data_IF_914374694590
#
_entry.id   IF_914374694590
#
_cell.length_a   1.000
_cell.length_b   1.000
_cell.length_c   1.000
_cell.angle_alpha   90.00
_cell.angle_beta   90.00
_cell.angle_gamma   90.00
#
_symmetry.space_group_name_H-M   'P 1'
#
loop_
_entity.id
_entity.type
_entity.pdbx_description
1 polymer ?
#
# COMPACT_ATOMS: atom_id res chain seq x y z
N UNK A 1 -29.78 -1.69 2.68
CA UNK A 1 -29.02 -0.99 3.07
C UNK A 1 -27.98 -2.60 2.17
N UNK A 2 -27.15 -1.56 0.67
CA UNK A 2 -26.75 -2.35 -0.07
C UNK A 2 -25.52 -2.83 0.41
N UNK A 3 -25.11 -3.95 0.59
CA UNK A 3 -23.83 -4.49 0.88
C UNK A 3 -22.88 -3.87 -0.04
N UNK A 4 -22.18 -3.42 0.67
CA UNK A 4 -20.97 -2.23 0.88
C UNK A 4 -19.53 -3.35 -0.33
N UNK A 5 -19.31 -2.83 -1.52
CA UNK A 5 -18.80 -3.22 -2.33
C UNK A 5 -17.24 -3.84 -1.46
N UNK A 6 -16.90 -5.74 -1.00
CA UNK A 6 -16.20 -5.44 -0.13
C UNK A 6 -15.22 -6.09 -0.85
N UNK A 7 -13.82 -5.97 -1.15
CA UNK A 7 -13.18 -6.40 -1.68
C UNK A 7 -12.52 -8.17 -0.88
N UNK A 8 -12.56 -9.44 -1.76
CA UNK A 8 -11.78 -10.57 -1.02
C UNK A 8 -10.98 -11.13 -2.14
N UNK A 9 -10.06 -12.13 -1.57
CA UNK A 9 -9.37 -13.14 -2.71
C UNK A 9 -10.11 -13.47 -3.20
N UNK A 10 -9.09 -13.62 -4.26
CA UNK A 10 -9.56 -15.11 -5.47
C UNK A 10 -8.96 -15.48 -6.06
N UNK A 11 -8.16 -16.82 -5.25
CA UNK A 11 -6.90 -17.44 -5.52
C UNK A 11 -5.72 -16.38 -5.60
N UNK A 12 -4.79 -15.77 -6.90
CA UNK A 12 -3.75 -14.87 -6.47
C UNK A 12 -4.33 -13.86 -7.02
N UNK A 13 -5.44 -13.28 -6.96
CA UNK A 13 -6.31 -12.25 -7.57
C UNK A 13 -7.32 -11.49 -6.27
N UNK A 14 -7.32 -10.28 -6.54
CA UNK A 14 -8.45 -9.75 -5.38
C UNK A 14 -9.80 -9.59 -6.36
N UNK A 15 -10.96 -9.52 -5.89
CA UNK A 15 -12.44 -9.15 -6.51
C UNK A 15 -12.90 -8.75 -5.81
N UNK A 16 -13.72 -7.49 -6.39
CA UNK A 16 -14.87 -6.88 -6.04
C UNK A 16 -16.50 -6.83 -6.75
N UNK A 17 -17.29 -7.31 -6.08
CA UNK A 17 -18.78 -7.71 -6.95
C UNK A 17 -18.40 -8.93 -7.93
N UNK A 18 -17.66 -9.67 -7.34
CA UNK A 18 -17.36 -10.82 -8.25
C UNK A 18 -16.53 -10.49 -10.21
N UNK A 19 -16.10 -9.54 -9.85
CA UNK A 19 -14.81 -9.11 -10.85
C UNK A 19 -13.18 -8.96 -10.26
N UNK A 20 -12.61 -9.50 -10.56
CA UNK A 20 -11.11 -9.42 -10.57
C UNK A 20 -10.56 -8.06 -10.32
N UNK A 21 -9.88 -7.42 -9.66
CA UNK A 21 -9.53 -6.02 -9.11
C UNK A 21 -8.05 -6.18 -9.04
N UNK A 22 -7.03 -5.28 -10.01
CA UNK A 22 -5.73 -5.46 -10.28
C UNK A 22 -5.91 -4.07 -9.40
N UNK A 23 -5.26 -3.86 -8.57
CA UNK A 23 -4.23 -2.44 -7.60
C UNK A 23 -3.47 -2.04 -8.80
N UNK A 24 -3.59 -0.52 -8.92
CA UNK A 24 -3.06 0.15 -9.97
C UNK A 24 -2.53 1.55 -8.61
N UNK A 25 -1.68 1.00 -7.83
CA UNK A 25 -1.41 1.81 -6.48
C UNK A 25 -0.39 3.10 -6.46
N UNK A 26 -0.59 3.90 -5.92
CA UNK A 26 0.16 5.07 -5.62
C UNK A 26 0.44 5.18 -4.07
N UNK A 27 1.47 5.70 -3.35
CA UNK A 27 2.09 5.59 -1.96
C UNK A 27 1.67 7.27 -1.65
N UNK A 28 0.73 7.64 -0.61
CA UNK A 28 0.74 9.01 -0.41
C UNK A 28 0.77 9.48 0.99
N UNK A 29 1.90 10.30 1.14
CA UNK A 29 2.13 10.68 2.26
C UNK A 29 3.01 9.69 3.19
N UNK A 30 3.49 9.88 3.92
CA UNK A 30 3.34 10.57 4.95
C UNK A 30 4.20 12.16 4.64
N UNK A 31 2.95 13.13 5.21
CA UNK A 31 3.40 14.85 5.17
C UNK A 31 3.74 15.16 6.22
N UNK A 32 3.85 16.41 6.48
CA UNK A 32 4.41 17.27 7.71
C UNK A 32 2.89 17.19 8.44
N UNK A 33 3.08 16.79 9.98
CA UNK A 33 1.79 17.23 10.60
C UNK A 33 1.11 18.55 10.73
N UNK A 34 -0.47 18.18 10.44
CA UNK A 34 -0.99 19.59 10.81
C UNK A 34 -0.67 19.62 12.27
N UNK A 35 -1.73 20.73 12.85
CA UNK A 35 -1.77 21.10 14.23
C UNK A 35 -2.64 20.32 14.49
N UNK A 36 -3.38 19.38 14.02
CA UNK A 36 -4.10 18.07 14.76
C UNK A 36 -3.55 16.12 14.67
N UNK A 37 -1.98 17.01 14.37
CA UNK A 37 -1.24 15.92 14.55
C UNK A 37 -1.21 14.55 13.10
N UNK A 38 -2.41 15.23 12.50
CA UNK A 38 -2.86 14.48 11.21
C UNK A 38 -1.53 14.84 10.21
N UNK A 39 -0.54 13.80 9.79
CA UNK A 39 -0.31 13.68 8.43
C UNK A 39 -0.73 13.63 6.97
N UNK A 40 -1.64 14.43 6.70
CA UNK A 40 -2.46 14.46 5.26
C UNK A 40 -2.04 15.81 4.84
N UNK A 41 -2.39 15.99 3.24
CA UNK A 41 -2.87 17.44 3.53
C UNK A 41 -4.14 18.29 3.21
N UNK A 42 -4.32 19.49 3.47
CA UNK A 42 -5.48 19.53 3.30
C UNK A 42 -6.36 19.01 2.48
N UNK A 43 -7.85 19.11 2.86
CA UNK A 43 -8.95 18.42 1.27
C UNK A 43 -8.92 19.23 0.46
N UNK A 44 -8.64 20.61 0.42
CA UNK A 44 -8.75 20.70 -1.05
C UNK A 44 -7.51 20.12 -1.51
N UNK A 45 -6.49 20.19 -1.04
CA UNK A 45 -5.21 19.29 -2.11
C UNK A 45 -4.86 18.27 -2.72
N UNK A 46 -5.56 17.32 -0.87
CA UNK A 46 -6.22 16.12 -1.32
C UNK A 46 -7.01 15.87 -2.77
N UNK A 47 -8.15 16.04 -2.55
CA UNK A 47 -9.01 16.58 -3.89
C UNK A 47 -8.40 16.65 -5.19
N UNK A 48 -7.39 17.64 -4.64
CA UNK A 48 -6.88 17.54 -6.39
C UNK A 48 -5.80 16.43 -6.47
N UNK A 49 -5.02 16.37 -5.78
CA UNK A 49 -4.17 14.71 -6.05
C UNK A 49 -5.18 14.07 -6.42
N UNK A 50 -6.05 13.42 -6.24
CA UNK A 50 -6.62 12.26 -6.00
C UNK A 50 -7.47 12.44 -7.82
N UNK A 51 -7.79 13.96 -7.93
CA UNK A 51 -8.45 14.14 -9.26
C UNK A 51 -7.03 13.65 -10.29
N UNK A 52 -6.05 14.29 -9.93
CA UNK A 52 -4.84 13.48 -11.00
C UNK A 52 -4.50 12.43 -10.82
N UNK A 53 -4.39 11.49 -9.54
CA UNK A 53 -4.20 10.23 -9.68
C UNK A 53 -4.99 9.07 -10.30
N UNK A 54 -6.37 9.73 -10.36
CA UNK A 54 -7.59 9.13 -11.08
C UNK A 54 -7.90 9.22 -13.07
N UNK A 55 -7.06 10.92 -13.20
CA UNK A 55 -6.83 10.68 -14.37
C UNK A 55 -5.64 10.00 -14.72
N UNK A 56 -4.75 9.39 -13.95
CA UNK A 56 -3.60 8.67 -14.57
C UNK A 56 -3.59 7.23 -14.48
N UNK A 57 -5.08 6.87 -14.04
CA UNK A 57 -5.50 5.55 -14.37
C UNK A 57 -5.36 4.94 -12.93
N UNK A 58 -4.60 5.23 -12.00
CA UNK A 58 -4.20 4.89 -10.79
C UNK A 58 -5.91 5.14 -10.32
N UNK A 59 -6.32 3.54 -9.17
CA UNK A 59 -7.37 3.37 -8.97
C UNK A 59 -6.71 3.18 -7.04
N UNK A 60 -6.28 3.42 -6.47
CA UNK A 60 -5.92 2.32 -5.25
C UNK A 60 -4.69 3.87 -4.84
N UNK A 61 -4.57 4.57 -3.44
CA UNK A 61 -3.80 5.15 -2.84
C UNK A 61 -3.59 4.28 -1.42
N UNK A 62 -2.10 4.15 -0.99
CA UNK A 62 -1.64 3.69 0.08
C UNK A 62 -1.33 4.94 0.76
N UNK A 63 -1.63 4.70 2.11
CA UNK A 63 -1.65 5.31 3.29
C UNK A 63 -0.08 4.58 4.44
N UNK A 64 -0.03 5.71 5.14
CA UNK A 64 0.95 4.76 6.33
C UNK A 64 1.16 5.05 7.59
N UNK A 65 -0.35 6.04 7.48
CA UNK A 65 -0.84 5.84 8.57
C UNK A 65 -2.40 6.04 8.43
N UNK A 66 -3.30 6.03 9.41
CA UNK A 66 -4.59 6.25 9.51
C UNK A 66 -5.40 7.14 8.50
N UNK A 67 -6.15 7.26 7.32
CA UNK A 67 -6.45 8.31 7.10
C UNK A 67 -7.77 8.74 7.51
N UNK A 68 -8.06 9.81 7.52
CA UNK A 68 -9.03 10.85 7.86
C UNK A 68 -10.55 10.35 7.37
N UNK A 69 -11.86 10.32 8.19
CA UNK A 69 -12.97 10.08 7.13
C UNK A 69 -12.69 11.00 5.85
N UNK A 70 -12.80 12.50 5.97
CA UNK A 70 -12.50 13.00 4.70
C UNK A 70 -11.57 12.64 3.66
N UNK A 71 -10.73 12.11 3.76
CA UNK A 71 -8.93 11.50 2.82
C UNK A 71 -10.00 10.20 2.40
N UNK A 72 -11.00 9.47 2.92
CA UNK A 72 -11.04 8.28 2.85
C UNK A 72 -13.02 8.33 1.93
N UNK A 73 -13.80 9.44 2.17
CA UNK A 73 -14.82 10.76 1.24
C UNK A 73 -14.13 10.75 -0.21
N UNK A 74 -13.24 11.34 -0.03
CA UNK A 74 -12.42 11.89 -1.31
C UNK A 74 -12.22 10.80 -2.18
N UNK A 75 -11.57 9.95 -1.47
CA UNK A 75 -10.96 8.48 -2.18
C UNK A 75 -12.02 7.83 -2.91
N UNK A 76 -13.11 7.96 -2.22
CA UNK A 76 -14.56 6.94 -3.27
C UNK A 76 -15.28 8.03 -3.51
N UNK A 77 -14.80 9.36 -3.64
CA UNK A 77 -15.35 10.52 -4.90
C UNK A 77 -14.86 10.54 -6.00
N UNK A 78 -13.22 10.00 -5.83
CA UNK A 78 -12.57 9.73 -7.08
C UNK A 78 -12.37 8.65 -7.49
N UNK A 79 -13.29 7.64 -7.58
CA UNK A 79 -13.13 6.13 -7.58
C UNK A 79 -11.65 5.51 -6.98
N UNK A 80 -11.35 5.74 -6.21
CA UNK A 80 -9.85 5.16 -5.38
C UNK A 80 -9.98 4.05 -4.22
N UNK A 81 -9.49 3.30 -4.25
CA UNK A 81 -9.66 1.94 -3.00
C UNK A 81 -8.46 2.90 -2.11
N UNK A 82 -8.45 2.31 -0.63
CA UNK A 82 -7.63 2.95 0.17
C UNK A 82 -6.49 1.68 0.51
N UNK A 83 -5.59 1.55 0.67
CA UNK A 83 -4.55 0.89 1.63
C UNK A 83 -4.43 1.37 2.69
N UNK A 84 -5.06 1.11 3.70
CA UNK A 84 -4.69 1.68 5.31
C UNK A 84 -3.33 1.23 5.86
N UNK A 85 -2.29 1.91 6.32
CA UNK A 85 -1.28 1.65 6.69
C UNK A 85 -1.33 2.00 8.44
N UNK A 86 -1.15 0.96 9.11
CA UNK A 86 -0.91 1.37 10.64
C UNK A 86 0.09 1.32 10.87
N UNK A 87 0.24 2.80 11.44
CA UNK A 87 1.85 3.47 12.33
C UNK A 87 2.12 2.83 13.65
N UNK A 88 2.84 2.06 14.20
CA UNK A 88 3.26 1.89 15.60
C UNK A 88 4.53 1.65 15.69
N UNK A 89 5.39 1.79 16.71
CA UNK A 89 6.66 1.71 16.88
C UNK A 89 7.73 0.87 16.66
N UNK A 90 7.46 0.43 15.13
CA UNK A 90 8.10 -0.62 15.10
C UNK A 90 9.80 -1.11 14.68
N UNK A 91 10.30 0.11 15.02
CA UNK A 91 11.77 0.09 15.23
C UNK A 91 12.40 0.41 16.22
N UNK A 92 11.79 0.19 17.18
CA UNK A 92 12.43 -0.41 18.63
C UNK A 92 12.12 -1.37 18.99
N UNK A 93 13.02 -2.01 20.01
CA UNK A 93 12.64 -3.33 20.72
C UNK A 93 10.76 -3.26 21.20
N UNK A 94 10.09 -3.35 20.48
CA UNK A 94 8.47 -3.28 20.89
C UNK A 94 8.10 -4.56 22.04
N UNK A 95 8.58 -5.77 21.40
CA UNK A 95 8.37 -6.81 22.18
C UNK A 95 8.53 -6.67 23.68
N UNK A 96 9.94 -6.27 23.85
CA UNK A 96 10.02 -5.74 25.23
C UNK A 96 9.55 -5.39 26.57
N UNK A 97 8.66 -4.56 25.84
CA UNK A 97 8.12 -3.52 26.58
C UNK A 97 6.10 -4.57 26.23
N UNK A 98 5.81 -5.19 27.27
CA UNK A 98 4.42 -5.69 27.41
C UNK A 98 2.96 -4.92 26.95
N UNK A 99 3.00 -3.45 27.81
CA UNK A 99 2.31 -2.70 27.79
C UNK A 99 1.79 -1.75 26.33
N UNK A 100 3.08 -1.15 26.11
CA UNK A 100 3.64 -1.26 24.49
C UNK A 100 3.31 -2.54 23.66
N UNK A 101 3.39 -4.34 23.47
CA UNK A 101 2.87 -4.72 22.64
C UNK A 101 0.90 -4.85 22.86
N UNK A 102 0.53 -4.70 23.97
CA UNK A 102 -0.76 -4.98 24.25
C UNK A 102 -1.68 -3.29 23.52
N UNK A 103 -1.15 -1.94 23.76
CA UNK A 103 -1.31 -1.19 22.83
C UNK A 103 -1.04 -1.32 21.53
N UNK A 104 0.00 -1.72 21.04
CA UNK A 104 -0.49 -1.81 19.16
C UNK A 104 -1.81 -2.55 18.84
N UNK A 105 -1.80 -3.99 19.46
CA UNK A 105 -2.80 -4.60 19.11
C UNK A 105 -3.89 -4.16 19.46
N UNK A 106 -4.79 -3.60 20.52
CA UNK A 106 -5.47 -3.02 20.65
C UNK A 106 -5.72 -1.75 19.78
N UNK A 107 -4.98 -0.41 19.68
CA UNK A 107 -4.88 0.11 18.65
C UNK A 107 -5.13 -0.18 17.28
N UNK A 108 -4.49 -1.14 16.49
CA UNK A 108 -4.47 -1.80 15.56
C UNK A 108 -6.28 -1.72 15.63
N UNK A 109 -6.66 -3.14 16.01
CA UNK A 109 -8.22 -3.42 16.60
C UNK A 109 -9.35 -2.71 16.48
N UNK A 110 -9.13 -0.87 16.59
CA UNK A 110 -9.97 0.09 17.14
C UNK A 110 -9.62 0.99 15.42
N UNK A 111 -8.94 1.20 15.53
CA UNK A 111 -8.38 1.55 13.88
C UNK A 111 -8.99 0.81 12.66
N UNK A 112 -8.61 -0.33 12.57
CA UNK A 112 -9.58 -1.44 11.70
C UNK A 112 -10.87 -1.53 11.88
N UNK A 113 -11.51 -1.11 12.90
CA UNK A 113 -13.24 -1.64 13.17
C UNK A 113 -14.01 -0.17 12.89
N UNK A 114 -12.89 0.81 12.88
CA UNK A 114 -13.81 2.31 12.83
C UNK A 114 -13.78 2.51 11.54
N UNK A 115 -12.63 1.87 10.38
CA UNK A 115 -12.71 2.28 8.91
C UNK A 115 -12.90 1.09 8.22
N UNK A 116 -12.88 0.07 8.74
CA UNK A 116 -13.39 -0.88 7.87
C UNK A 116 -14.89 -0.74 7.03
N UNK A 117 -16.50 -0.71 7.86
CA UNK A 117 -17.35 -0.17 7.66
C UNK A 117 -17.08 0.58 6.00
N UNK A 118 -16.16 1.75 5.67
CA UNK A 118 -16.00 2.28 4.85
C UNK A 118 -15.57 2.16 3.54
N UNK A 119 -16.38 2.19 2.45
CA UNK A 119 -16.65 2.01 1.24
C UNK A 119 -15.19 2.20 0.72
N UNK A 120 -14.44 2.99 0.56
CA UNK A 120 -13.42 3.26 0.53
C UNK A 120 -12.04 2.33 0.77
N UNK A 121 -12.41 1.74 1.90
CA UNK A 121 -11.35 0.82 2.88
C UNK A 121 -11.17 -0.70 1.57
N UNK A 122 -9.75 -0.35 1.47
CA UNK A 122 -9.75 -1.70 0.31
C UNK A 122 -8.97 -2.54 1.11
N UNK A 123 -7.62 -2.58 1.94
CA UNK A 123 -7.15 -3.86 2.69
C UNK A 123 -5.94 -2.62 3.93
N UNK A 124 -5.68 -3.43 5.19
CA UNK A 124 -5.55 -2.62 6.29
C UNK A 124 -3.41 -3.33 5.66
N UNK A 125 -2.97 -2.67 5.93
CA UNK A 125 -0.95 -2.99 6.31
C UNK A 125 -1.03 -2.91 7.48
N UNK A 126 -0.97 -3.94 8.46
CA UNK A 126 -0.40 -4.47 9.80
C UNK A 126 0.57 -3.81 10.52
N UNK A 127 1.21 -3.36 9.42
CA UNK A 127 3.01 -3.41 9.72
C UNK A 127 3.51 -2.82 8.56
N UNK A 128 4.97 -2.30 8.27
CA UNK A 128 5.80 -1.76 7.61
C UNK A 128 7.32 -2.45 7.62
N UNK A 129 7.70 -2.93 7.42
CA UNK A 129 9.22 -3.53 7.17
C UNK A 129 9.81 -3.55 8.68
N UNK A 130 9.44 -4.63 9.58
CA UNK A 130 9.96 -4.26 10.75
C UNK A 130 12.01 -4.58 10.65
N UNK A 131 12.36 -3.74 11.01
CA UNK A 131 13.88 -3.79 10.58
C UNK A 131 14.57 -4.76 10.78
N UNK A 132 15.32 -5.78 9.86
CA UNK A 132 16.51 -6.91 10.00
C UNK A 132 16.80 -6.78 11.24
N UNK A 133 17.34 -5.92 12.22
CA UNK A 133 17.87 -5.83 13.77
C UNK A 133 17.32 -5.98 14.74
N UNK A 134 15.92 -5.02 14.44
CA UNK A 134 14.61 -5.71 15.33
C UNK A 134 13.99 -7.13 15.36
N UNK A 135 14.11 -7.55 14.04
CA UNK A 135 14.09 -9.15 14.12
C UNK A 135 14.64 -10.08 14.50
N UNK A 136 15.77 -10.02 14.68
CA UNK A 136 17.36 -10.53 15.19
C UNK A 136 17.43 -10.09 16.90
N UNK A 137 16.81 -9.11 16.74
CA UNK A 137 16.84 -8.70 18.95
C UNK A 137 15.93 -9.83 18.96
N UNK A 138 14.95 -9.85 18.96
CA UNK A 138 14.06 -10.36 19.15
C UNK A 138 13.27 -12.08 18.80
N UNK A 139 14.50 -12.51 17.74
CA UNK A 139 14.46 -13.61 17.09
C UNK A 139 13.41 -13.79 16.10
N UNK A 140 12.48 -14.40 14.84
CA UNK A 140 12.45 -14.17 14.14
C UNK A 140 10.77 -15.23 14.63
N UNK A 141 10.74 -15.94 15.47
CA UNK A 141 9.72 -16.75 15.75
C UNK A 141 8.71 -16.07 16.79
N UNK A 142 9.28 -15.20 17.64
CA UNK A 142 8.71 -14.26 18.34
C UNK A 142 7.79 -13.14 17.34
N UNK A 143 8.66 -12.32 16.95
CA UNK A 143 8.16 -11.22 15.93
C UNK A 143 6.54 -12.35 14.82
N UNK A 144 7.03 -13.15 14.20
CA UNK A 144 5.72 -14.06 13.47
C UNK A 144 4.81 -14.11 14.63
N UNK A 145 5.09 -15.00 16.13
CA UNK A 145 4.16 -15.00 16.94
C UNK A 145 3.25 -13.56 17.13
N UNK A 146 4.06 -12.76 16.95
CA UNK A 146 3.37 -11.35 17.55
C UNK A 146 2.47 -10.66 16.58
N UNK A 147 2.76 -11.14 15.44
CA UNK A 147 2.55 -10.79 13.60
C UNK A 147 1.09 -11.62 13.50
N UNK A 148 1.24 -12.64 13.86
CA UNK A 148 -0.22 -13.79 13.72
C UNK A 148 -1.11 -13.48 15.00
N UNK A 149 -0.86 -12.96 16.41
CA UNK A 149 -1.96 -12.72 17.07
C UNK A 149 -2.24 -10.98 17.22
N UNK A 150 -1.51 -10.35 16.38
CA UNK A 150 -2.20 -9.26 15.92
C UNK A 150 -3.08 -9.53 14.39
N UNK A 151 -2.82 -10.53 13.45
CA UNK A 151 -3.53 -10.95 12.32
C UNK A 151 -5.47 -10.94 13.13
N UNK A 152 -4.67 -12.43 13.95
CA UNK A 152 -6.60 -13.09 15.05
C UNK A 152 -6.92 -11.51 15.27
N UNK A 153 -6.49 -11.02 16.02
CA UNK A 153 -7.15 -10.09 16.51
C UNK A 153 -7.90 -9.03 15.89
N UNK A 154 -7.05 -8.85 14.93
CA UNK A 154 -8.07 -7.40 14.33
C UNK A 154 -8.97 -8.34 12.82
N UNK A 155 -8.58 -9.67 12.87
CA UNK A 155 -9.86 -10.59 12.13
C UNK A 155 -10.66 -10.38 12.67
N UNK A 156 -11.03 -10.94 13.85
CA UNK A 156 -11.73 -11.40 14.72
C UNK A 156 -12.80 -10.16 15.02
N UNK A 157 -12.12 -9.20 15.08
CA UNK A 157 -12.96 -7.92 15.32
C UNK A 157 -13.81 -7.13 13.64
N UNK A 158 -12.92 -7.19 12.93
CA UNK A 158 -13.03 -7.09 11.48
C UNK A 158 -13.58 -8.44 10.25
N UNK A 159 -14.47 -8.79 10.39
CA UNK A 159 -14.03 -10.61 9.78
C UNK A 159 -13.57 -10.36 8.25
N UNK A 160 -14.57 -9.47 7.60
CA UNK A 160 -14.26 -8.91 6.58
C UNK A 160 -13.26 -8.34 5.97
N UNK A 161 -12.31 -7.44 6.55
CA UNK A 161 -11.72 -6.83 6.19
C UNK A 161 -10.62 -7.87 5.68
N UNK A 162 -9.43 -7.41 4.20
CA UNK A 162 -8.36 -7.56 3.74
C UNK A 162 -7.24 -7.33 4.72
N UNK A 163 -6.64 -8.08 5.55
CA UNK A 163 -5.41 -7.55 5.57
C UNK A 163 -4.06 -7.96 5.05
N UNK A 164 -2.75 -7.43 5.28
CA UNK A 164 -1.23 -7.87 5.34
C UNK A 164 -0.71 -7.35 6.15
N UNK A 165 0.71 -7.84 6.27
CA UNK A 165 1.77 -7.34 6.60
C UNK A 165 2.86 -7.06 5.53
N UNK A 166 3.17 -5.39 5.10
CA UNK A 166 4.38 -5.72 4.31
C UNK A 166 5.60 -5.67 4.62
N UNK A 167 6.40 -6.96 3.47
CA UNK A 167 7.22 -7.51 4.22
C UNK A 167 8.83 -6.30 3.06
N UNK A 168 9.79 -7.15 2.86
CA UNK A 168 10.83 -6.82 2.83
C UNK A 168 12.36 -7.88 2.60
N UNK A 169 12.50 -7.56 1.35
CA UNK A 169 13.65 -8.43 1.44
C UNK A 169 14.84 -9.24 2.20
N UNK A 170 15.37 -7.98 3.39
CA UNK A 170 15.74 -8.69 4.69
C UNK A 170 15.27 -9.43 5.53
N UNK A 171 13.96 -9.04 5.90
CA UNK A 171 13.48 -10.11 6.58
C UNK A 171 12.43 -11.04 5.40
N UNK A 172 12.86 -11.73 4.62
CA UNK A 172 11.94 -12.15 3.61
C UNK A 172 12.05 -13.72 4.21
N UNK A 173 12.46 -14.58 5.45
CA UNK A 173 12.69 -15.88 6.02
C UNK A 173 11.92 -15.70 7.24
N UNK A 174 10.50 -14.48 7.82
CA UNK A 174 9.63 -14.30 8.32
C UNK A 174 8.73 -15.18 7.35
N UNK A 175 7.81 -16.33 8.18
CA UNK A 175 6.73 -16.59 7.98
C UNK A 175 5.24 -16.19 8.29
N UNK A 176 4.47 -15.49 7.01
CA UNK A 176 3.72 -14.31 7.33
C UNK A 176 2.41 -15.35 6.67
N UNK A 177 1.92 -16.48 6.75
CA UNK A 177 1.10 -17.25 6.37
C UNK A 177 -0.20 -17.04 6.86
N UNK A 178 -0.55 -16.62 7.44
CA UNK A 178 -1.94 -16.11 8.92
C UNK A 178 -2.55 -14.49 7.64
N UNK A 179 -1.69 -14.04 7.17
CA UNK A 179 -2.20 -12.66 6.43
C UNK A 179 -3.00 -13.12 4.94
N UNK A 180 -3.79 -12.28 4.31
CA UNK A 180 -4.66 -12.96 3.41
C UNK A 180 -3.92 -11.94 2.13
N UNK A 181 -3.21 -11.13 2.04
CA UNK A 181 -2.34 -10.73 1.00
C UNK A 181 -1.06 -10.84 1.20
N UNK A 182 -0.15 -11.24 0.23
CA UNK A 182 1.53 -11.48 0.52
C UNK A 182 1.90 -10.17 -0.08
N UNK A 183 2.26 -9.31 0.75
CA UNK A 183 2.44 -7.79 0.49
C UNK A 183 4.52 -7.76 0.24
N UNK A 184 4.83 -7.08 -0.61
CA UNK A 184 6.48 -6.85 -0.28
C UNK A 184 6.61 -5.72 -1.03
N UNK A 185 7.72 -4.35 -0.71
CA UNK A 185 8.14 -3.38 -0.94
C UNK A 185 9.78 -4.05 -1.61
N UNK A 186 9.65 -3.65 -3.13
CA UNK A 186 11.16 -4.26 -3.97
C UNK A 186 11.30 -3.22 -4.80
N UNK A 187 12.75 -3.25 -4.71
CA UNK A 187 13.54 -1.83 -5.66
C UNK A 187 14.88 -2.57 -5.95
N UNK A 188 14.59 -3.51 -7.06
CA UNK A 188 15.29 -3.93 -7.89
C UNK A 188 15.28 -3.53 -9.05
N UNK A 189 15.91 -2.81 -9.69
CA UNK A 189 16.08 -1.79 -10.64
C UNK A 189 16.51 -2.91 -11.87
N UNK A 190 17.37 -3.90 -12.08
CA UNK A 190 17.58 -4.74 -13.33
C UNK A 190 16.27 -5.52 -13.36
N UNK A 191 15.34 -5.31 -14.22
CA UNK A 191 14.38 -6.06 -14.95
C UNK A 191 14.59 -7.97 -14.41
N UNK A 192 15.70 -8.19 -14.89
CA UNK A 192 15.83 -9.78 -14.67
C UNK A 192 16.06 -10.34 -13.45
N UNK A 193 16.82 -9.46 -12.45
CA UNK A 193 16.99 -9.85 -11.09
C UNK A 193 15.35 -9.67 -10.24
N UNK A 194 14.47 -8.25 -10.78
CA UNK A 194 13.25 -8.33 -10.49
C UNK A 194 12.06 -9.60 -10.86
N UNK A 195 12.26 -9.65 -12.15
CA UNK A 195 11.45 -10.51 -12.34
C UNK A 195 11.67 -12.56 -11.15
N UNK A 196 13.35 -12.36 -11.12
CA UNK A 196 13.55 -13.61 -10.69
C UNK A 196 13.09 -13.43 -9.21
N UNK A 197 13.42 -12.54 -8.46
CA UNK A 197 12.56 -12.05 -6.82
C UNK A 197 11.17 -12.27 -7.28
N UNK A 198 10.31 -12.10 -7.82
CA UNK A 198 8.97 -11.86 -8.53
C UNK A 198 8.99 -13.47 -8.12
N UNK A 199 9.12 -14.02 -9.14
CA UNK A 199 8.73 -15.37 -9.12
C UNK A 199 8.77 -16.12 -7.99
N UNK A 200 10.28 -15.57 -7.06
CA UNK A 200 10.11 -16.68 -5.05
C UNK A 200 9.02 -16.07 -4.95
N UNK A 201 8.92 -14.82 -4.96
CA UNK A 201 7.40 -14.83 -3.71
C UNK A 201 6.55 -14.83 -4.20
N UNK A 202 6.37 -15.54 -5.63
CA UNK A 202 5.14 -16.28 -6.01
C UNK A 202 4.96 -17.32 -5.26
N UNK A 203 6.01 -18.04 -5.25
CA UNK A 203 6.13 -19.59 -4.55
C UNK A 203 5.94 -19.38 -3.02
N UNK A 204 6.80 -18.72 -2.44
CA UNK A 204 6.55 -17.99 -0.95
C UNK A 204 5.07 -17.44 -0.73
N UNK A 205 4.32 -16.87 -1.29
CA UNK A 205 2.76 -16.37 -1.09
C UNK A 205 1.72 -17.43 -1.30
N UNK A 206 2.31 -18.46 -1.80
CA UNK A 206 1.47 -19.66 -2.36
C UNK A 206 0.07 -20.07 -3.47
N UNK A 207 -0.95 -19.61 -2.34
CA UNK A 207 -2.09 -19.53 -2.91
C UNK A 207 -2.59 -18.26 -2.75
N UNK A 208 -2.12 -17.31 -2.17
CA UNK A 208 -2.73 -16.31 -1.70
C UNK A 208 -1.73 -14.53 -2.62
N UNK A 209 -2.78 -13.46 -2.95
CA UNK A 209 -2.49 -12.73 -3.80
C UNK A 209 -1.06 -12.34 -3.26
N UNK A 210 -0.07 -11.58 -4.32
CA UNK A 210 1.14 -11.53 -4.45
C UNK A 210 1.04 -9.80 -5.08
N UNK A 211 1.17 -8.51 -3.49
CA UNK A 211 1.27 -7.30 -3.54
C UNK A 211 2.83 -6.96 -4.06
N UNK A 212 2.91 -5.71 -5.03
CA UNK A 212 3.92 -5.36 -4.83
C UNK A 212 3.48 -4.10 -3.83
N UNK A 213 3.92 -3.36 -2.87
CA UNK A 213 3.34 -2.79 -2.25
C UNK A 213 4.11 -1.83 -1.82
N UNK A 214 5.39 -1.24 -2.84
CA UNK A 214 6.27 -0.34 -3.24
C UNK A 214 7.30 -0.48 -4.21
N UNK A 215 7.37 -0.10 -5.37
CA UNK A 215 8.41 0.40 -6.51
C UNK A 215 8.62 1.09 -7.02
N UNK A 216 9.89 1.53 -7.24
CA UNK A 216 9.90 2.75 -7.76
C UNK A 216 11.41 3.58 -8.05
N UNK A 217 11.89 4.44 -8.69
CA UNK A 217 13.08 4.84 -8.76
C UNK A 217 13.47 6.36 -7.94
N UNK A 218 14.07 6.79 -7.30
CA UNK A 218 14.43 8.01 -6.77
C UNK A 218 15.36 9.15 -8.59
N UNK A 219 14.65 10.12 -8.36
CA UNK A 219 15.29 11.33 -9.28
C UNK A 219 16.16 11.51 -9.26
N UNK A 220 16.72 12.00 -7.72
CA UNK A 220 17.81 12.57 -7.52
C UNK A 220 19.19 11.43 -7.92
N UNK A 221 18.57 10.55 -8.04
CA UNK A 221 19.97 9.64 -8.35
C UNK A 221 19.84 8.74 -9.68
N UNK A 222 18.49 8.47 -10.18
CA UNK A 222 18.57 7.99 -11.63
C UNK A 222 17.96 8.72 -12.52
N UNK A 223 17.83 10.08 -12.42
CA UNK A 223 17.84 11.13 -13.23
C UNK A 223 16.11 11.09 -13.54
N UNK A 224 15.54 12.26 -14.18
CA UNK A 224 14.00 12.14 -14.36
C UNK A 224 13.70 10.76 -15.29
N UNK A 225 14.25 10.66 -16.49
CA UNK A 225 14.22 9.35 -17.60
C UNK A 225 14.84 7.73 -16.88
N UNK A 226 15.96 7.54 -16.07
CA UNK A 226 16.12 6.56 -15.07
C UNK A 226 14.91 6.11 -14.25
N UNK A 227 14.10 7.09 -14.06
CA UNK A 227 13.10 7.03 -12.51
C UNK A 227 11.79 6.27 -13.24
N UNK A 228 11.77 7.16 -14.52
CA UNK A 228 10.51 6.41 -15.43
C UNK A 228 10.63 5.23 -16.17
N UNK A 229 11.68 4.87 -16.51
CA UNK A 229 12.21 3.96 -17.18
C UNK A 229 12.00 2.76 -16.01
N UNK A 230 13.01 2.82 -14.93
CA UNK A 230 12.98 1.82 -13.74
C UNK A 230 11.39 1.58 -13.08
N UNK A 231 10.60 3.02 -12.74
CA UNK A 231 9.10 2.40 -12.03
C UNK A 231 8.52 1.83 -13.18
N UNK A 232 8.07 2.11 -14.17
CA UNK A 232 7.60 1.54 -15.29
C UNK A 232 7.93 0.12 -15.34
N UNK A 233 9.13 0.07 -16.07
CA UNK A 233 9.73 -1.14 -15.17
C UNK A 233 8.98 -2.37 -14.71
N UNK A 234 9.29 -1.85 -13.22
CA UNK A 234 8.67 -2.34 -11.97
C UNK A 234 6.99 -2.92 -12.22
N UNK A 235 6.53 -1.83 -12.33
CA UNK A 235 5.03 -1.93 -12.73
C UNK A 235 4.98 -3.12 -13.54
N UNK A 236 5.08 -3.05 -14.70
CA UNK A 236 4.95 -3.86 -16.03
C UNK A 236 5.44 -5.62 -15.34
N UNK A 237 6.71 -5.46 -14.69
CA UNK A 237 7.58 -7.06 -14.58
C UNK A 237 6.37 -7.40 -13.08
N UNK A 238 5.71 -6.59 -12.64
CA UNK A 238 4.86 -7.42 -11.45
C UNK A 238 3.54 -7.59 -11.76
N UNK A 239 2.91 -6.99 -12.48
CA UNK A 239 1.91 -7.89 -13.62
C UNK A 239 2.13 -8.71 -14.41
N UNK A 240 3.24 -8.98 -15.28
CA UNK A 240 4.10 -10.02 -16.21
C UNK A 240 4.11 -10.67 -15.14
N UNK A 241 4.16 -11.16 -13.73
CA UNK A 241 4.63 -12.33 -12.89
C UNK A 241 3.53 -12.57 -12.25
N UNK A 242 2.32 -12.20 -12.64
CA UNK A 242 1.06 -12.42 -12.15
C UNK A 242 0.82 -11.55 -10.42
N UNK A 243 1.59 -10.32 -10.41
CA UNK A 243 0.83 -9.71 -8.80
C UNK A 243 -0.45 -8.98 -9.19
N UNK A 244 -1.07 -9.25 -8.06
CA UNK A 244 -2.24 -8.49 -8.19
C UNK A 244 -2.41 -7.86 -8.09
N UNK A 245 -1.67 -6.64 -8.10
CA UNK A 245 -0.90 -5.52 -7.87
C UNK A 245 0.37 -4.48 -7.61
N UNK A 246 0.43 -3.36 -8.10
CA UNK A 246 1.82 -2.90 -7.88
C UNK A 246 1.23 -1.10 -7.58
N UNK A 247 2.11 -0.82 -6.58
CA UNK A 247 2.18 0.52 -5.70
C UNK A 247 3.24 1.27 -6.17
N UNK A 248 3.45 2.25 -6.72
CA UNK A 248 4.38 3.21 -7.14
C UNK A 248 4.36 3.64 -6.26
N UNK A 249 6.32 4.16 -5.82
CA UNK A 249 6.26 5.17 -4.49
C UNK A 249 7.28 6.21 -5.07
N UNK A 250 7.20 7.48 -4.75
CA UNK A 250 5.56 8.01 -4.12
C UNK A 250 4.53 8.67 -5.04
N UNK A 251 3.77 9.25 -4.76
CA UNK A 251 2.94 10.46 -5.69
C UNK A 251 3.55 12.03 -5.68
N UNK A 252 4.05 12.10 -4.77
CA UNK A 252 5.12 13.15 -4.61
C UNK A 252 6.47 13.53 -4.11
N UNK A 253 7.11 14.15 -4.53
CA UNK A 253 8.59 14.14 -3.71
C UNK A 253 8.76 14.61 -1.80
N UNK A 254 7.36 15.10 -1.58
CA UNK A 254 7.28 15.61 -0.24
C UNK A 254 7.35 14.38 0.22
N UNK A 255 8.02 14.23 1.59
CA UNK A 255 8.06 12.86 2.59
C UNK A 255 8.70 13.57 3.73
N UNK A 256 7.80 13.30 4.81
CA UNK A 256 8.27 13.64 6.52
C UNK A 256 8.43 11.83 7.24
N UNK A 257 9.61 11.84 7.91
CA UNK A 257 9.77 11.22 8.19
C UNK A 257 11.06 10.96 9.99
N UNK A 258 10.62 10.75 10.75
CA UNK A 258 11.29 11.05 11.88
C UNK A 258 11.73 12.22 12.49
N UNK A 259 10.60 13.21 12.40
CA UNK A 259 10.48 14.65 12.69
C UNK A 259 10.75 16.06 11.89
N UNK A 260 11.04 15.47 10.98
CA UNK A 260 11.44 16.86 9.45
C UNK A 260 11.37 15.98 7.83
N UNK A 261 10.99 16.78 7.01
CA UNK A 261 11.05 16.44 5.68
C UNK A 261 12.08 15.82 5.58
N UNK A 262 12.01 15.20 4.38
CA UNK A 262 13.15 14.12 4.07
C UNK A 262 13.66 14.99 2.36
N UNK A 263 14.69 16.16 2.83
CA UNK A 263 14.74 16.78 1.29
C UNK A 263 15.91 16.09 0.46
N UNK A 264 16.26 14.63 0.85
CA UNK A 264 17.36 14.14 -0.14
C UNK A 264 16.89 12.29 -0.96
N UNK A 265 15.08 12.50 -0.70
CA UNK A 265 14.58 11.66 -1.77
C UNK A 265 13.71 12.63 -3.02
N UNK A 266 13.43 12.02 -3.85
CA UNK A 266 12.57 12.55 -4.47
C UNK A 266 12.12 11.26 -5.47
N UNK A 267 11.19 10.62 -5.38
CA UNK A 267 10.37 9.38 -5.27
C UNK A 267 9.34 9.77 -6.23
N UNK A 268 8.53 10.97 -6.35
CA UNK A 268 7.01 11.44 -6.69
C UNK A 268 7.00 11.54 -8.19
N UNK A 269 6.03 10.77 -8.64
CA UNK A 269 5.52 10.47 -10.11
C UNK A 269 5.18 12.27 -9.69
N UNK A 270 5.27 13.52 -9.26
CA UNK A 270 4.98 14.84 -9.67
C UNK A 270 5.88 15.50 -8.52
N UNK A 271 6.61 16.16 -8.77
CA UNK A 271 7.07 17.40 -7.45
C UNK A 271 6.46 17.51 -6.34
N UNK A 272 6.88 18.63 -5.63
CA UNK A 272 6.38 19.41 -4.26
C UNK A 272 5.00 20.45 -4.86
N UNK A 273 5.44 20.83 -6.11
CA UNK A 273 4.15 21.94 -7.08
C UNK A 273 3.36 20.95 -7.42
N UNK A 274 3.44 19.79 -7.94
CA UNK A 274 2.24 18.85 -8.29
C UNK A 274 2.44 18.92 -10.17
N UNK A 275 3.96 19.41 -10.70
CA UNK A 275 4.60 19.25 -11.81
C UNK A 275 4.44 18.16 -12.18
N UNK A 276 3.87 17.53 -13.54
CA UNK A 276 4.25 16.08 -13.84
C UNK A 276 5.76 15.86 -13.68
N UNK A 277 6.52 14.91 -13.64
CA UNK A 277 7.71 14.36 -13.68
C UNK A 277 7.56 13.29 -15.20
N UNK A 278 8.30 13.03 -15.74
CA UNK A 278 8.35 11.58 -17.03
C UNK A 278 7.47 10.43 -16.75
N UNK A 279 8.05 10.05 -15.18
CA UNK A 279 7.55 8.83 -14.41
C UNK A 279 5.93 8.65 -14.18
N UNK A 280 5.22 9.81 -14.43
CA UNK A 280 3.69 10.05 -14.10
C UNK A 280 3.14 8.97 -15.46
N UNK A 281 3.69 9.65 -16.48
CA UNK A 281 3.25 9.24 -17.86
C UNK A 281 4.15 7.91 -18.29
N UNK A 282 4.61 7.31 -17.68
CA UNK A 282 5.38 6.00 -18.14
C UNK A 282 4.58 5.15 -16.89
N UNK A 283 4.15 5.53 -16.04
CA UNK A 283 3.33 5.08 -15.16
C UNK A 283 2.19 4.81 -15.20
N UNK A 284 1.66 5.71 -15.78
CA UNK A 284 -0.36 5.61 -16.38
C UNK A 284 -0.14 4.72 -17.82
N UNK A 285 1.06 4.63 -18.45
CA UNK A 285 1.06 3.49 -19.75
C UNK A 285 1.50 2.02 -19.22
N UNK A 286 1.64 2.61 -18.09
CA UNK A 286 2.60 0.83 -17.80
C UNK A 286 0.94 0.02 -17.24
N UNK A 287 -0.09 1.12 -16.22
CA UNK A 287 -1.09 0.35 -15.56
C UNK A 287 -2.30 0.15 -16.89
N UNK A 288 -1.80 1.31 -17.78
CA UNK A 288 -3.10 0.99 -19.14
C UNK A 288 -3.00 -0.49 -19.67
N UNK A 289 -1.36 -0.82 -19.86
CA UNK A 289 -1.33 -1.99 -20.22
C UNK A 289 -1.53 -3.34 -19.43
N UNK A 290 -2.03 -3.16 -18.25
CA UNK A 290 -2.04 -4.46 -16.89
C UNK A 290 -3.50 -4.51 -17.16
N UNK A 291 -4.30 -5.10 -17.62
CA UNK A 291 -5.89 -5.17 -17.80
C UNK A 291 -5.99 -7.24 -17.93
N UNK A 292 -7.48 -7.16 -17.32
CA UNK A 292 -8.19 -8.25 -17.31
C UNK A 292 -9.05 -7.35 -18.57
N UNK A 293 -9.40 -8.80 -19.44
CA UNK A 293 -10.90 -8.68 -19.76
C UNK A 293 -11.68 -7.81 -19.65
N UNK A 294 -12.32 -7.08 -20.47
CA UNK A 294 -13.35 -5.72 -19.51
C UNK A 294 -14.66 -6.70 -19.04
N UNK A 295 -15.25 -7.97 -19.13
CA UNK A 295 -16.11 -8.61 -18.59
C UNK A 295 -15.68 -9.41 -17.09
N UNK A 296 -14.44 -9.44 -17.07
CA UNK A 296 -13.75 -9.64 -15.53
C UNK A 296 -12.74 -8.65 -14.83
N UNK A 297 -13.32 -7.12 -15.71
CA UNK A 297 -12.46 -6.44 -14.08
C UNK A 297 -13.50 -5.57 -13.29
N UNK A 298 -13.19 -5.50 -12.22
CA UNK A 298 -13.79 -4.37 -11.63
C UNK A 298 -12.85 -3.15 -11.44
N UNK A 299 -13.93 -2.26 -11.29
CA UNK A 299 -13.79 -0.86 -10.93
C UNK A 299 -13.71 -0.43 -9.49
N UNK A 300 -13.00 0.42 -8.65
CA UNK A 300 -13.44 1.07 -7.45
C UNK A 300 -15.31 1.60 -7.66
N UNK A 301 -15.76 1.62 -6.51
CA UNK A 301 -17.17 1.84 -6.55
C UNK A 301 -17.32 3.60 -6.61
N UNK A 302 -17.37 4.72 -7.11
CA UNK A 302 -17.86 5.81 -7.25
C UNK A 302 -19.05 6.21 -6.47
N UNK A 303 -18.92 7.12 -5.20
CA UNK A 303 -20.38 7.76 -4.53
C UNK A 303 -20.83 8.11 -5.57
N UNK A 304 -22.10 7.97 -5.75
CA UNK A 304 -23.21 8.64 -6.45
C UNK A 304 -23.06 9.78 -5.99
N UNK A 305 -22.64 11.16 -7.05
CA UNK A 305 -23.37 12.43 -6.48
C UNK A 305 -25.07 12.61 -6.90
N UNK A 306 -25.35 12.82 -5.10
CA UNK A 306 -26.79 12.70 -5.08
C UNK A 306 -26.41 14.22 -5.81
N UNK A 307 -26.92 14.81 -6.61
CA UNK A 307 -27.50 15.87 -7.11
C UNK A 307 -28.92 17.23 -6.54
#
# INVERSE_FOLDING_TARGET
MEVAHRPRVDGKFLEVDGRRLLIKGVAYGTFAPNRDGAQFRSTERTEQDFVLMAAAGINTVRTYTPPSPALLDAALRHGLGVMVGLAWPQHIPFLDDRKLTRNIIRDAVTTVREISAHPAALLFALGNEIPAGIVRWHGHRRIERFLRELYEDVKAAAPDSLLTYVNFPPTEHLELDAFDVFAYNVYLHRETELRGYLARLQHLAGTRPLLLAEAGADSLREGLEGQALITATHIRTAFAEGACGAVAYSWTDEWWRGGRTVDDWAFGLVDEARQAKPALAAVREAFAGAAFPASERASWPKASVVV
#
